data_IF_505002235589
#
_entry.id   IF_505002235589
#
_cell.length_a   1.000
_cell.length_b   1.000
_cell.length_c   1.000
_cell.angle_alpha   90.00
_cell.angle_beta   90.00
_cell.angle_gamma   90.00
#
_symmetry.space_group_name_H-M   'P 1'
#
loop_
_entity.id
_entity.type
_entity.pdbx_description
1 polymer ?
#
# COMPACT_ATOMS: atom_id res chain seq x y z
N UNK A 1 -12.38 0.26 2.11
CA UNK A 1 -12.69 -1.41 2.90
C UNK A 1 -12.55 -1.22 4.44
N UNK A 2 -11.25 -1.40 4.65
CA UNK A 2 -10.42 -1.36 6.14
C UNK A 2 -10.92 0.33 7.15
N UNK A 3 -10.95 1.50 6.57
CA UNK A 3 -11.29 2.30 7.17
C UNK A 3 -12.63 2.30 7.33
N UNK A 4 -13.72 1.69 6.20
CA UNK A 4 -14.92 1.78 6.38
C UNK A 4 -15.30 0.59 7.81
N UNK A 5 -14.67 -0.37 8.03
CA UNK A 5 -14.70 -1.93 8.66
C UNK A 5 -14.36 -0.79 10.60
N UNK A 6 -13.62 -0.32 9.99
CA UNK A 6 -12.53 0.62 11.69
C UNK A 6 -13.75 1.60 11.90
N UNK A 7 -14.25 2.03 11.09
CA UNK A 7 -15.69 3.61 11.44
C UNK A 7 -17.01 2.49 11.88
N UNK A 8 -17.10 1.52 11.66
CA UNK A 8 -18.25 0.21 11.91
C UNK A 8 -18.16 -0.26 13.22
N UNK A 9 -16.97 -0.44 13.56
CA UNK A 9 -16.38 -0.95 14.71
C UNK A 9 -16.56 -0.43 15.27
N UNK A 10 -15.79 0.97 15.12
CA UNK A 10 -15.75 2.17 16.41
C UNK A 10 -17.58 2.89 16.57
N UNK A 11 -18.28 2.48 15.71
CA UNK A 11 -20.04 3.27 15.64
C UNK A 11 -20.33 1.99 16.80
N UNK A 12 -20.22 0.68 16.35
CA UNK A 12 -20.72 -0.80 17.36
C UNK A 12 -20.23 -0.53 19.14
N UNK A 13 -19.24 -0.17 18.85
CA UNK A 13 -18.66 0.19 20.59
C UNK A 13 -18.72 1.89 20.98
N UNK A 14 -19.66 2.27 20.17
CA UNK A 14 -20.06 4.05 20.90
C UNK A 14 -21.40 3.76 21.46
N UNK A 15 -22.65 2.57 20.27
CA UNK A 15 -23.37 2.50 20.84
C UNK A 15 -23.78 1.34 22.12
N UNK A 16 -22.90 0.68 22.19
CA UNK A 16 -22.92 -0.01 23.27
C UNK A 16 -22.64 1.04 24.92
N UNK A 17 -21.48 1.96 24.43
CA UNK A 17 -21.26 2.80 25.50
C UNK A 17 -22.46 3.69 25.93
N UNK A 18 -23.75 3.87 24.89
CA UNK A 18 -24.76 4.61 24.89
C UNK A 18 -25.56 3.59 25.66
N UNK A 19 -25.75 2.24 25.56
CA UNK A 19 -26.67 1.83 26.04
C UNK A 19 -26.85 1.34 27.71
N UNK A 20 -25.14 1.33 27.94
CA UNK A 20 -25.04 1.28 29.57
C UNK A 20 -24.68 2.15 30.21
N UNK A 21 -25.22 3.68 30.09
CA UNK A 21 -25.54 4.41 30.59
C UNK A 21 -26.47 4.33 31.94
N UNK A 22 -26.57 4.25 33.16
CA UNK A 22 -27.76 4.29 34.00
C UNK A 22 -28.62 5.03 34.45
N UNK A 23 -29.41 4.57 34.16
CA UNK A 23 -30.88 5.41 34.67
C UNK A 23 -30.91 6.01 36.25
N UNK A 24 -29.77 6.68 37.07
CA UNK A 24 -29.66 7.19 38.25
C UNK A 24 -30.84 8.20 38.16
N UNK A 25 -31.67 7.92 38.80
CA UNK A 25 -33.11 8.38 39.07
C UNK A 25 -32.96 9.08 40.55
N UNK A 26 -32.34 10.12 40.97
CA UNK A 26 -32.60 11.17 42.05
C UNK A 26 -33.00 10.30 43.78
N UNK A 27 -31.94 10.44 44.62
CA UNK A 27 -31.84 10.84 46.30
C UNK A 27 -30.95 11.47 46.72
N UNK A 28 -31.10 12.79 46.80
CA UNK A 28 -30.28 13.51 47.56
C UNK A 28 -30.01 13.79 49.31
N UNK A 29 -29.03 13.82 49.14
CA UNK A 29 -28.08 13.60 50.84
C UNK A 29 -26.80 14.26 50.78
N UNK A 30 -26.74 15.24 50.25
CA UNK A 30 -25.96 16.72 51.28
C UNK A 30 -23.86 16.17 51.95
N UNK A 31 -23.18 17.80 51.99
CA UNK A 31 -22.01 17.44 52.32
C UNK A 31 -20.79 17.90 51.48
N UNK A 32 -20.57 18.24 51.09
CA UNK A 32 -19.27 19.90 51.07
C UNK A 32 -17.79 18.92 51.71
N UNK A 33 -17.03 19.24 50.76
CA UNK A 33 -15.70 20.50 51.34
C UNK A 33 -14.77 20.38 50.18
N UNK A 34 -14.41 21.71 49.28
CA UNK A 34 -13.35 22.12 48.89
C UNK A 34 -12.15 21.10 48.96
N UNK A 35 -11.48 21.10 47.45
CA UNK A 35 -10.34 21.87 47.19
C UNK A 35 -9.87 22.33 45.75
N UNK A 36 -9.17 23.37 45.78
CA UNK A 36 -9.09 24.63 44.74
C UNK A 36 -7.74 24.49 43.73
N UNK A 37 -7.44 24.74 42.97
CA UNK A 37 -5.99 25.49 42.51
C UNK A 37 -4.79 24.52 42.39
N UNK A 38 -3.97 24.44 41.18
CA UNK A 38 -3.52 25.27 40.74
C UNK A 38 -3.11 25.24 39.14
N UNK A 39 -3.19 26.09 38.44
CA UNK A 39 -2.92 26.03 37.03
C UNK A 39 -1.09 26.10 36.26
N UNK A 40 -0.70 25.98 35.79
CA UNK A 40 0.31 27.08 34.59
C UNK A 40 1.54 26.15 34.58
N UNK A 41 2.23 26.23 33.57
CA UNK A 41 4.14 25.95 32.88
C UNK A 41 4.18 25.13 32.50
N UNK A 42 4.73 24.66 31.63
CA UNK A 42 5.55 24.71 30.63
C UNK A 42 5.31 24.69 29.20
N UNK A 43 5.71 26.14 28.12
CA UNK A 43 6.15 26.06 26.98
C UNK A 43 7.51 25.65 26.75
N UNK A 44 7.48 25.36 25.44
CA UNK A 44 9.14 24.54 24.94
C UNK A 44 8.82 24.33 23.17
N UNK A 45 9.12 25.38 23.03
CA UNK A 45 9.64 25.92 21.76
C UNK A 45 10.09 24.81 21.24
N UNK A 46 9.88 25.04 19.61
CA UNK A 46 10.22 24.63 18.20
C UNK A 46 11.68 24.30 17.80
N UNK A 47 12.17 23.61 17.48
CA UNK A 47 13.39 23.37 17.01
C UNK A 47 13.41 22.28 15.47
N UNK A 48 13.64 23.42 14.01
CA UNK A 48 13.70 22.96 13.11
C UNK A 48 14.57 22.31 12.79
N UNK A 49 14.54 20.70 12.44
CA UNK A 49 15.29 19.79 11.77
C UNK A 49 15.69 20.10 9.85
N UNK A 50 16.20 20.51 9.60
CA UNK A 50 16.97 20.49 7.39
C UNK A 50 16.44 18.82 7.73
N UNK A 51 16.14 18.86 6.25
CA UNK A 51 16.22 17.78 5.79
C UNK A 51 17.89 17.75 4.86
N UNK A 52 18.88 16.67 4.32
CA UNK A 52 19.95 17.01 4.06
C UNK A 52 19.38 17.00 1.83
N UNK A 53 20.65 17.69 1.63
CA UNK A 53 20.86 17.75 0.26
C UNK A 53 21.38 16.33 -0.10
N UNK A 54 21.02 15.86 -1.91
CA UNK A 54 21.30 14.80 -2.03
C UNK A 54 21.41 15.05 -3.43
N UNK A 55 22.48 15.11 -4.16
CA UNK A 55 22.86 15.54 -5.45
C UNK A 55 22.60 14.52 -6.39
N UNK A 56 21.90 14.32 -7.58
CA UNK A 56 22.30 13.47 -8.91
C UNK A 56 23.63 14.13 -9.45
N UNK A 57 24.43 12.88 -9.93
CA UNK A 57 25.72 13.14 -10.67
C UNK A 57 25.26 11.70 -11.56
N UNK A 58 25.91 11.90 -12.91
CA UNK A 58 26.82 10.19 -13.66
C UNK A 58 25.10 10.31 -14.48
N UNK A 59 25.72 11.03 -15.83
CA UNK A 59 26.30 10.56 -16.96
C UNK A 59 25.13 9.38 -17.15
N UNK A 60 24.83 9.72 -19.17
CA UNK A 60 25.11 8.52 -19.87
C UNK A 60 24.48 9.48 -21.16
N UNK A 61 24.92 9.78 -22.19
CA UNK A 61 25.95 9.39 -23.10
C UNK A 61 25.51 8.98 -24.55
N UNK A 62 25.72 9.37 -25.70
CA UNK A 62 25.34 8.93 -26.90
C UNK A 62 24.18 9.50 -27.84
N UNK A 63 24.20 10.20 -29.02
CA UNK A 63 25.23 10.59 -29.94
C UNK A 63 24.08 11.14 -30.96
N UNK A 64 24.79 11.98 -31.72
CA UNK A 64 24.63 12.87 -32.86
C UNK A 64 24.29 11.61 -34.29
N UNK A 65 23.05 12.55 -35.14
CA UNK A 65 24.14 13.54 -36.09
C UNK A 65 22.72 14.55 -36.36
N UNK A 66 23.08 15.88 -36.21
CA UNK A 66 22.46 16.87 -37.89
C UNK A 66 23.65 17.18 -38.49
N UNK A 67 24.01 17.21 -40.05
CA UNK A 67 24.37 17.44 -40.87
C UNK A 67 24.40 18.62 -42.13
N UNK A 68 24.50 19.97 -41.71
CA UNK A 68 24.30 20.69 -43.07
C UNK A 68 23.74 21.32 -43.48
N UNK A 69 23.29 22.21 -44.18
CA UNK A 69 24.22 23.51 -44.67
C UNK A 69 24.03 25.10 -44.77
N UNK A 70 24.92 25.33 -44.19
CA UNK A 70 25.41 26.54 -44.91
C UNK A 70 24.49 27.53 -45.99
N UNK A 71 24.45 28.80 -46.14
CA UNK A 71 25.32 29.61 -46.75
C UNK A 71 24.78 30.99 -46.52
N UNK A 72 25.75 31.68 -45.89
CA UNK A 72 25.64 33.25 -46.26
C UNK A 72 26.62 33.41 -47.24
N UNK A 73 26.22 35.24 -47.75
CA UNK A 73 26.97 35.73 -47.22
C UNK A 73 27.23 37.91 -46.95
N UNK A 74 26.97 38.60 -46.31
CA UNK A 74 27.73 39.48 -46.02
C UNK A 74 27.87 40.93 -46.99
N UNK A 75 28.19 41.55 -45.67
CA UNK A 75 27.99 43.08 -46.43
C UNK A 75 29.47 43.16 -47.32
N UNK A 76 29.10 44.96 -48.21
CA UNK A 76 30.10 45.69 -48.48
C UNK A 76 29.52 46.60 -49.29
N UNK A 77 29.92 47.85 -48.64
CA UNK A 77 30.01 49.60 -48.87
C UNK A 77 30.18 49.71 -50.39
N UNK A 78 29.97 50.63 -50.67
CA UNK A 78 30.13 51.24 -52.18
C UNK A 78 29.78 52.94 -52.44
N UNK A 79 30.96 53.85 -51.85
CA UNK A 79 30.98 55.00 -52.27
C UNK A 79 32.12 55.36 -53.51
N UNK A 80 31.94 56.18 -54.28
CA UNK A 80 33.04 56.45 -55.17
C UNK A 80 32.18 56.22 -56.57
N UNK A 81 31.81 57.63 -57.47
CA UNK A 81 32.44 58.51 -57.72
C UNK A 81 32.94 58.34 -59.43
N UNK A 82 32.97 59.22 -60.06
CA UNK A 82 33.50 59.41 -61.14
C UNK A 82 33.05 58.79 -62.30
N UNK A 83 33.29 58.85 -64.30
CA UNK A 83 33.31 59.73 -64.80
C UNK A 83 33.21 59.52 -66.26
N UNK A 84 33.23 60.26 -67.21
CA UNK A 84 34.11 60.57 -68.39
C UNK A 84 32.75 59.76 -69.71
N UNK A 85 32.55 60.92 -70.42
CA UNK A 85 32.52 61.88 -71.40
C UNK A 85 33.10 60.68 -72.68
N UNK A 86 32.57 60.94 -73.69
CA UNK A 86 32.76 61.17 -74.98
C UNK A 86 31.63 61.61 -75.68
N UNK A 87 31.44 62.51 -76.14
CA UNK A 87 32.28 63.62 -77.06
C UNK A 87 32.28 63.11 -78.91
N UNK A 88 32.42 63.91 -79.44
CA UNK A 88 32.58 64.11 -81.18
C UNK A 88 31.55 64.60 -81.93
N UNK A 89 30.88 64.95 -82.92
CA UNK A 89 32.14 66.04 -83.60
C UNK A 89 30.82 67.26 -84.27
N UNK A 90 31.12 68.34 -85.33
CA UNK A 90 32.00 68.67 -85.80
C UNK A 90 31.65 70.09 -86.46
N UNK A 91 32.59 71.39 -86.67
CA UNK A 91 32.62 72.04 -87.93
C UNK A 91 31.57 72.41 -88.49
N UNK A 92 31.64 73.99 -89.30
CA UNK A 92 31.07 73.94 -90.21
C UNK A 92 31.29 75.70 -90.38
N UNK A 93 32.33 76.53 -90.67
CA UNK A 93 32.15 78.14 -91.04
C UNK A 93 31.19 78.09 -92.37
N UNK A 94 30.71 79.72 -92.69
CA UNK A 94 30.54 80.29 -94.08
C UNK A 94 30.01 81.68 -93.47
N UNK A 95 30.91 82.55 -94.11
CA UNK A 95 30.32 83.99 -94.51
C UNK A 95 29.42 84.09 -95.83
N UNK A 96 28.44 85.05 -95.73
CA UNK A 96 27.89 85.51 -96.99
C UNK A 96 26.73 86.24 -95.94
N UNK A 97 26.89 87.76 -96.13
CA UNK A 97 26.66 88.70 -97.01
C UNK A 97 25.13 88.97 -97.60
N UNK A 98 24.37 90.05 -97.59
CA UNK A 98 23.81 90.17 -97.94
C UNK A 98 22.21 90.57 -97.79
N UNK A 99 21.22 91.63 -97.34
CA UNK A 99 20.36 92.48 -97.44
C UNK A 99 19.34 92.05 -96.30
N UNK A 100 19.43 93.43 -95.58
CA UNK A 100 18.41 94.15 -94.62
C UNK A 100 17.28 93.87 -95.34
N UNK A 101 16.15 92.87 -94.82
CA UNK A 101 14.71 93.21 -95.09
C UNK A 101 13.65 94.24 -94.51
N UNK A 102 13.19 94.80 -96.09
CA UNK A 102 12.20 96.16 -95.40
C UNK A 102 11.20 96.01 -94.29
N UNK A 103 10.83 96.79 -93.22
CA UNK A 103 10.31 96.96 -92.27
C UNK A 103 8.58 96.13 -92.34
N UNK A 104 8.10 95.79 -93.76
CA UNK A 104 6.74 94.85 -94.14
C UNK A 104 7.02 93.41 -94.14
N UNK A 105 8.21 93.10 -94.78
CA UNK A 105 8.88 91.52 -94.69
C UNK A 105 8.92 90.99 -93.26
N UNK A 106 9.47 92.06 -92.16
CA UNK A 106 9.79 91.53 -91.05
C UNK A 106 8.75 91.30 -90.30
N UNK A 107 7.58 92.20 -90.67
CA UNK A 107 6.23 91.42 -89.85
C UNK A 107 5.95 90.12 -90.77
N UNK A 108 5.54 90.27 -92.05
CA UNK A 108 5.19 89.12 -92.90
C UNK A 108 6.27 87.57 -92.26
N UNK A 109 7.80 88.23 -92.29
CA UNK A 109 8.70 86.74 -91.51
C UNK A 109 8.18 86.61 -89.96
N UNK A 110 8.61 87.49 -89.33
CA UNK A 110 7.86 87.58 -87.72
C UNK A 110 6.56 86.76 -87.70
N UNK A 111 5.61 87.05 -88.43
CA UNK A 111 3.78 86.18 -88.63
C UNK A 111 4.32 85.08 -88.94
N UNK A 112 4.89 84.71 -89.92
CA UNK A 112 5.23 83.17 -90.43
C UNK A 112 6.00 82.41 -89.27
N UNK A 113 7.12 83.16 -88.68
CA UNK A 113 7.53 82.53 -87.90
C UNK A 113 6.80 82.36 -86.27
N UNK A 114 5.75 83.46 -85.79
CA UNK A 114 5.17 83.09 -85.52
C UNK A 114 3.84 82.10 -85.33
N UNK A 115 3.45 81.83 -86.07
CA UNK A 115 2.42 80.76 -86.65
C UNK A 115 3.53 79.21 -86.79
N UNK A 116 4.66 79.69 -87.19
CA UNK A 116 5.89 78.31 -87.00
C UNK A 116 5.68 77.98 -86.06
N UNK A 117 6.28 78.69 -85.05
CA UNK A 117 6.32 78.60 -83.36
C UNK A 117 5.06 78.50 -82.68
N UNK A 118 4.11 78.84 -82.89
CA UNK A 118 2.69 78.30 -82.72
C UNK A 118 2.82 76.99 -83.23
N UNK A 119 2.70 76.57 -83.95
CA UNK A 119 2.56 75.50 -84.32
C UNK A 119 3.78 74.37 -84.10
N UNK A 120 4.54 74.52 -83.84
CA UNK A 120 5.58 73.57 -83.29
C UNK A 120 5.28 73.50 -81.45
N UNK A 121 4.83 74.48 -80.59
CA UNK A 121 4.31 75.01 -79.78
C UNK A 121 3.24 74.06 -79.59
N UNK A 122 2.11 74.17 -80.35
CA UNK A 122 1.50 73.30 -80.54
C UNK A 122 1.52 71.59 -80.20
N UNK A 123 2.45 71.43 -81.64
CA UNK A 123 2.73 70.50 -81.48
C UNK A 123 4.11 69.35 -80.43
N UNK A 124 4.85 70.59 -79.79
CA UNK A 124 5.55 70.01 -78.17
C UNK A 124 4.16 70.01 -77.31
N UNK A 125 3.47 70.88 -76.83
CA UNK A 125 2.08 70.71 -76.34
C UNK A 125 1.59 68.92 -76.76
N UNK A 126 1.22 68.82 -77.87
CA UNK A 126 0.82 66.82 -78.03
C UNK A 126 1.16 65.93 -77.98
N UNK A 127 2.40 66.39 -78.17
CA UNK A 127 3.90 65.16 -78.16
C UNK A 127 3.87 65.18 -76.35
N UNK A 128 4.20 66.48 -75.45
CA UNK A 128 3.79 66.00 -73.89
C UNK A 128 2.81 65.57 -73.66
N UNK A 129 1.16 65.54 -74.16
CA UNK A 129 0.30 65.43 -74.12
C UNK A 129 -0.23 64.16 -73.94
N UNK A 130 0.65 63.51 -75.04
CA UNK A 130 0.49 62.16 -75.63
C UNK A 130 1.45 61.32 -75.03
N UNK A 131 2.58 61.67 -74.77
CA UNK A 131 3.54 61.42 -73.70
C UNK A 131 2.91 61.37 -72.13
N UNK A 132 2.18 62.22 -71.71
CA UNK A 132 1.84 62.23 -70.27
C UNK A 132 0.65 60.61 -70.40
N UNK A 133 0.18 60.62 -71.25
CA UNK A 133 -1.26 60.09 -71.56
C UNK A 133 -0.74 58.88 -71.42
N UNK A 134 0.45 58.13 -72.42
CA UNK A 134 0.98 56.72 -72.68
C UNK A 134 1.33 56.49 -71.25
N UNK A 135 2.29 57.59 -70.71
CA UNK A 135 2.61 57.19 -69.21
C UNK A 135 1.52 56.85 -67.84
N UNK A 136 0.73 57.66 -68.06
CA UNK A 136 -0.63 57.79 -67.14
C UNK A 136 -1.18 55.99 -67.09
N UNK A 137 -1.70 55.96 -68.78
CA UNK A 137 -1.78 54.37 -69.03
C UNK A 137 -0.87 53.21 -68.54
N UNK A 138 -0.02 53.33 -69.00
CA UNK A 138 1.19 52.55 -68.42
C UNK A 138 0.80 52.82 -66.28
N UNK A 139 1.36 53.53 -65.88
CA UNK A 139 1.17 53.36 -64.61
C UNK A 139 -0.54 52.81 -64.39
N UNK A 140 -1.64 53.54 -64.25
CA UNK A 140 -2.68 52.70 -64.61
C UNK A 140 -2.66 50.65 -65.19
N UNK A 141 -1.78 49.89 -65.84
CA UNK A 141 -2.17 49.00 -65.92
C UNK A 141 -1.52 48.55 -65.77
N UNK A 142 -0.21 49.26 -64.61
CA UNK A 142 0.78 48.46 -63.90
C UNK A 142 0.10 48.19 -62.23
N UNK A 143 -0.86 49.34 -62.22
CA UNK A 143 -1.59 49.26 -60.93
C UNK A 143 -2.42 48.12 -60.64
N UNK A 144 -3.43 47.79 -61.97
CA UNK A 144 -4.45 47.09 -62.22
C UNK A 144 -3.87 45.84 -61.57
N UNK A 145 -2.78 45.75 -62.16
CA UNK A 145 -1.50 44.11 -62.23
C UNK A 145 -1.40 43.90 -60.81
N UNK A 146 -1.24 44.93 -59.98
CA UNK A 146 0.04 44.91 -58.51
C UNK A 146 -1.61 44.78 -57.85
N UNK A 147 -2.65 45.24 -58.42
CA UNK A 147 -4.53 45.26 -57.38
C UNK A 147 -4.67 43.36 -57.87
N UNK A 148 -4.78 42.99 -58.68
CA UNK A 148 -4.92 41.98 -58.72
C UNK A 148 -3.76 40.84 -58.19
N UNK A 149 -2.36 40.85 -58.40
CA UNK A 149 -1.75 40.08 -57.35
C UNK A 149 -2.09 40.35 -56.17
N UNK A 150 -2.03 41.21 -55.58
CA UNK A 150 -2.25 41.53 -53.68
C UNK A 150 -4.10 40.55 -53.91
N UNK A 151 -4.81 40.64 -54.65
CA UNK A 151 -6.22 40.22 -54.18
C UNK A 151 -5.95 38.61 -54.16
N UNK A 152 -4.79 38.07 -54.91
CA UNK A 152 -4.76 36.79 -55.17
C UNK A 152 -3.63 36.13 -54.02
N UNK A 153 -2.71 36.97 -53.43
CA UNK A 153 -2.13 36.95 -52.09
C UNK A 153 -3.19 37.08 -50.75
N UNK A 154 -3.83 37.82 -50.76
CA UNK A 154 -5.29 37.63 -49.74
C UNK A 154 -5.58 36.31 -50.06
N UNK A 155 -6.27 36.14 -51.30
CA UNK A 155 -7.11 34.79 -50.86
C UNK A 155 -5.71 33.81 -50.85
N UNK A 156 -5.03 33.16 -51.41
CA UNK A 156 -3.89 32.30 -51.08
C UNK A 156 -4.18 32.61 -49.54
N UNK A 157 -3.65 33.91 -48.60
CA UNK A 157 -3.53 33.33 -47.08
C UNK A 157 -4.90 33.26 -46.40
N UNK A 158 -5.82 34.11 -46.64
CA UNK A 158 -7.03 33.61 -46.15
C UNK A 158 -7.34 31.44 -46.41
N UNK A 159 -6.73 31.51 -47.22
CA UNK A 159 -6.75 29.81 -47.25
C UNK A 159 -5.93 28.61 -46.77
N UNK A 160 -4.49 29.43 -46.62
CA UNK A 160 -3.68 29.04 -45.70
C UNK A 160 -3.82 29.17 -43.83
N UNK A 161 -4.40 30.46 -43.97
CA UNK A 161 -5.00 30.34 -42.63
C UNK A 161 -6.18 29.66 -41.90
N UNK A 162 -7.06 29.32 -43.51
CA UNK A 162 -8.41 27.86 -42.68
C UNK A 162 -7.46 26.98 -42.11
N UNK A 163 -6.31 26.41 -43.40
CA UNK A 163 -5.79 25.57 -43.37
C UNK A 163 -5.14 24.98 -41.84
N UNK A 164 -4.31 26.13 -41.40
CA UNK A 164 -3.74 26.14 -40.38
C UNK A 164 -4.68 25.72 -39.22
N UNK A 165 -5.88 26.92 -39.02
CA UNK A 165 -6.78 26.68 -37.90
C UNK A 165 -7.66 25.22 -38.18
N UNK A 166 -7.85 24.34 -39.70
CA UNK A 166 -8.59 23.15 -39.27
C UNK A 166 -7.05 22.27 -38.65
N UNK A 167 -5.97 22.48 -39.20
CA UNK A 167 -5.17 21.26 -38.37
C UNK A 167 -4.79 21.48 -37.02
N UNK A 168 -5.02 23.25 -36.89
CA UNK A 168 -5.01 23.37 -35.12
C UNK A 168 -6.11 22.51 -34.58
N UNK A 169 -7.28 22.89 -35.20
CA UNK A 169 -8.43 22.00 -34.34
C UNK A 169 -8.23 20.61 -34.02
N UNK A 170 -7.88 19.84 -35.27
CA UNK A 170 -7.34 18.68 -35.34
C UNK A 170 -6.23 18.29 -34.16
N UNK A 171 -5.48 19.00 -33.99
CA UNK A 171 -4.46 18.63 -33.24
C UNK A 171 -4.74 18.73 -31.79
N UNK A 172 -5.67 19.99 -31.63
CA UNK A 172 -6.30 19.81 -30.41
C UNK A 172 -7.48 18.97 -29.78
N UNK A 173 -7.91 18.24 -30.86
CA UNK A 173 -8.98 17.41 -30.76
C UNK A 173 -8.20 16.11 -30.10
N UNK A 174 -7.32 15.20 -30.94
CA UNK A 174 -6.58 14.44 -31.00
C UNK A 174 -5.58 14.59 -29.56
N UNK A 175 -4.92 15.99 -29.08
CA UNK A 175 -4.65 15.89 -27.29
C UNK A 175 -5.22 15.68 -26.21
N UNK A 176 -6.66 15.89 -26.53
CA UNK A 176 -8.18 15.98 -25.84
C UNK A 176 -8.26 13.99 -25.74
N UNK A 177 -8.44 13.47 -26.56
CA UNK A 177 -8.46 12.24 -26.95
C UNK A 177 -7.47 11.17 -26.49
N UNK A 178 -6.17 12.02 -26.48
CA UNK A 178 -5.11 11.54 -25.76
C UNK A 178 -5.03 10.79 -24.48
N UNK A 179 -5.51 12.58 -23.90
CA UNK A 179 -5.50 12.70 -22.39
C UNK A 179 -6.50 12.21 -22.29
N UNK A 180 -7.82 12.01 -22.18
CA UNK A 180 -9.14 11.29 -22.04
C UNK A 180 -8.73 10.14 -21.81
N UNK A 181 -7.71 8.92 -23.47
CA UNK A 181 -7.25 7.98 -22.76
C UNK A 181 -5.96 7.73 -22.18
N UNK A 182 -5.40 8.31 -21.33
CA UNK A 182 -4.65 8.75 -20.30
C UNK A 182 -4.75 8.02 -19.32
N UNK A 183 -6.26 9.38 -18.80
CA UNK A 183 -6.56 9.37 -17.82
C UNK A 183 -7.52 7.96 -17.48
N UNK A 184 -8.03 7.04 -18.64
CA UNK A 184 -8.86 5.71 -18.40
C UNK A 184 -8.08 4.89 -18.24
N UNK A 185 -6.78 4.85 -18.54
CA UNK A 185 -5.77 3.58 -18.66
C UNK A 185 -5.10 3.90 -17.18
N UNK A 186 -4.67 5.45 -16.69
CA UNK A 186 -4.23 5.36 -15.35
C UNK A 186 -5.46 4.81 -14.25
N UNK A 187 -6.68 4.75 -14.75
CA UNK A 187 -7.61 4.50 -13.73
C UNK A 187 -7.86 2.96 -13.88
N UNK A 188 -7.97 2.21 -15.05
CA UNK A 188 -7.69 0.93 -15.07
C UNK A 188 -6.64 0.32 -14.09
N UNK A 189 -5.67 0.45 -14.60
CA UNK A 189 -4.19 0.86 -13.68
C UNK A 189 -4.32 0.80 -12.48
N UNK A 190 -4.71 1.45 -11.71
CA UNK A 190 -5.08 1.24 -10.03
C UNK A 190 -6.34 0.33 -9.67
N UNK A 191 -7.00 -0.10 -10.77
CA UNK A 191 -8.13 -0.74 -10.36
C UNK A 191 -7.56 -2.54 -10.54
N UNK A 192 -6.46 -2.52 -11.50
CA UNK A 192 -6.10 -3.74 -11.67
C UNK A 192 -5.25 -3.69 -10.39
N UNK A 193 -4.00 -3.23 -10.02
CA UNK A 193 -3.38 -2.76 -8.80
C UNK A 193 -3.81 -3.22 -7.56
N UNK A 194 -5.28 -3.19 -7.06
CA UNK A 194 -6.39 -3.07 -6.13
C UNK A 194 -6.82 -4.63 -6.53
N UNK A 195 -7.18 -4.96 -7.75
CA UNK A 195 -7.76 -6.66 -7.86
C UNK A 195 -6.27 -7.44 -7.68
N UNK A 196 -5.29 -6.73 -7.73
CA UNK A 196 -3.73 -7.99 -7.84
C UNK A 196 -3.16 -8.13 -6.05
N UNK A 197 -3.67 -6.74 -5.70
CA UNK A 197 -3.39 -6.70 -4.06
C UNK A 197 -5.21 -7.75 -3.57
N UNK A 198 -5.88 -7.73 -4.19
CA UNK A 198 -6.67 -8.43 -3.85
C UNK A 198 -7.21 -9.56 -4.88
N UNK A 199 -6.26 -10.54 -5.22
CA UNK A 199 -5.98 -11.80 -5.26
C UNK A 199 -4.60 -12.30 -4.55
N UNK A 200 -4.02 -11.57 -4.13
CA UNK A 200 -2.87 -12.30 -3.08
C UNK A 200 -1.65 -12.54 -4.01
N UNK A 201 -0.60 -12.70 -3.06
CA UNK A 201 0.55 -13.92 -3.65
C UNK A 201 -0.20 -15.28 -3.17
N UNK A 202 -0.07 -16.04 -3.79
CA UNK A 202 -0.41 -17.65 -3.51
C UNK A 202 0.07 -18.05 -2.51
N UNK A 203 -0.26 -19.36 -2.00
CA UNK A 203 0.48 -19.77 -0.74
C UNK A 203 2.06 -19.01 -0.76
N UNK A 204 2.76 -18.64 0.26
CA UNK A 204 3.95 -18.90 1.18
C UNK A 204 4.68 -19.44 1.16
N UNK A 205 3.95 -20.32 2.32
CA UNK A 205 4.37 -21.73 2.96
C UNK A 205 3.91 -22.83 2.55
N UNK A 206 4.42 -23.76 2.46
CA UNK A 206 3.54 -25.19 2.03
C UNK A 206 2.95 -25.89 3.21
N UNK A 207 1.82 -27.01 3.52
CA UNK A 207 1.01 -27.04 4.45
C UNK A 207 2.49 -27.83 5.21
N UNK A 208 3.13 -28.37 4.60
CA UNK A 208 4.58 -29.27 5.50
C UNK A 208 5.41 -28.35 6.50
N UNK A 209 5.52 -26.68 6.25
CA UNK A 209 6.00 -26.23 7.15
C UNK A 209 5.89 -25.51 8.17
N UNK A 210 4.22 -25.53 8.03
CA UNK A 210 3.27 -25.29 9.24
C UNK A 210 2.97 -26.69 9.58
N UNK A 211 3.05 -27.45 10.07
CA UNK A 211 3.25 -29.11 10.27
C UNK A 211 4.46 -28.71 11.28
N UNK A 212 5.88 -28.72 10.83
CA UNK A 212 7.14 -28.07 11.16
C UNK A 212 6.92 -27.75 12.45
N UNK A 213 6.45 -26.37 11.88
CA UNK A 213 6.43 -25.59 13.04
C UNK A 213 5.46 -25.99 13.94
N UNK A 214 4.53 -26.72 13.79
CA UNK A 214 3.92 -27.29 15.01
C UNK A 214 4.19 -28.54 16.19
N UNK A 215 5.32 -29.24 15.26
CA UNK A 215 6.22 -30.04 15.65
C UNK A 215 7.12 -29.94 17.14
N UNK A 216 7.46 -28.71 16.05
CA UNK A 216 8.96 -27.37 17.33
C UNK A 216 7.44 -26.80 17.91
N UNK A 217 6.73 -26.62 18.09
CA UNK A 217 6.34 -25.99 19.41
C UNK A 217 6.08 -26.85 20.23
N UNK A 218 5.56 -27.91 19.89
CA UNK A 218 5.47 -29.46 20.78
C UNK A 218 6.40 -29.78 21.74
N UNK A 219 7.32 -30.27 20.50
CA UNK A 219 8.91 -30.53 21.48
C UNK A 219 9.37 -29.56 22.53
N UNK A 220 9.34 -27.78 22.47
CA UNK A 220 9.12 -26.77 23.02
C UNK A 220 8.71 -26.94 24.49
N UNK A 221 6.98 -26.98 24.12
CA UNK A 221 6.71 -27.36 25.21
C UNK A 221 6.53 -28.53 26.03
N UNK A 222 6.96 -30.01 25.97
CA UNK A 222 7.47 -30.86 26.27
C UNK A 222 8.57 -30.98 27.07
N UNK A 223 9.65 -29.95 26.41
CA UNK A 223 11.25 -29.85 27.10
C UNK A 223 10.85 -28.59 28.31
N UNK A 224 10.37 -27.93 28.05
CA UNK A 224 9.81 -26.79 29.31
C UNK A 224 9.13 -27.89 30.51
N UNK A 225 8.37 -28.59 30.02
CA UNK A 225 7.62 -29.08 31.03
C UNK A 225 8.39 -30.22 32.15
N UNK A 226 9.20 -31.03 31.37
CA UNK A 226 10.11 -31.67 32.22
C UNK A 226 11.27 -30.77 32.88
N UNK A 227 11.86 -29.68 32.31
CA UNK A 227 12.58 -28.50 33.18
C UNK A 227 12.23 -28.58 34.24
N UNK A 228 10.60 -27.58 33.96
CA UNK A 228 9.99 -27.10 35.02
C UNK A 228 9.47 -28.72 36.61
N UNK A 229 9.41 -29.43 35.90
CA UNK A 229 8.93 -30.79 37.23
C UNK A 229 10.72 -31.51 37.31
N UNK A 230 11.51 -31.23 36.88
CA UNK A 230 12.61 -31.71 37.45
C UNK A 230 13.56 -30.51 38.71
N UNK A 231 12.88 -29.38 38.49
CA UNK A 231 13.41 -28.28 39.49
C UNK A 231 12.41 -27.80 40.22
N UNK A 232 11.31 -28.63 40.94
CA UNK A 232 10.72 -27.93 41.74
C UNK A 232 11.00 -28.79 43.24
N UNK A 233 10.67 -27.84 44.23
CA UNK A 233 10.16 -28.49 45.77
C UNK A 233 8.99 -28.99 45.97
N UNK A 234 8.58 -29.58 47.07
CA UNK A 234 7.03 -30.02 47.41
C UNK A 234 6.96 -28.95 48.67
N UNK A 235 5.88 -28.03 48.84
CA UNK A 235 5.83 -26.97 49.76
C UNK A 235 4.02 -27.49 50.64
N UNK A 236 4.24 -27.37 51.52
CA UNK A 236 3.04 -27.25 52.60
C UNK A 236 1.63 -26.32 52.60
N UNK A 237 2.37 -24.84 51.87
CA UNK A 237 1.73 -23.85 51.53
C UNK A 237 0.12 -24.15 51.09
N UNK A 238 -0.96 -23.67 51.74
CA UNK A 238 -1.83 -23.83 51.27
C UNK A 238 -2.95 -22.23 50.58
N UNK A 239 -1.76 -21.41 50.74
CA UNK A 239 -2.47 -19.94 50.37
C UNK A 239 -2.29 -19.86 48.78
N UNK A 240 -4.15 -19.61 48.16
CA UNK A 240 -4.45 -19.44 46.93
C UNK A 240 -4.57 -20.90 45.82
N UNK A 241 -4.13 -22.04 46.87
CA UNK A 241 -4.58 -23.11 45.82
C UNK A 241 -6.38 -23.30 45.14
N UNK A 242 -7.64 -22.40 46.05
CA UNK A 242 -8.30 -23.16 46.00
C UNK A 242 -8.89 -22.18 44.03
N UNK A 243 -8.28 -21.07 43.88
CA UNK A 243 -7.94 -20.47 43.08
C UNK A 243 -7.27 -20.66 41.62
N UNK A 244 -6.22 -21.66 42.00
CA UNK A 244 -5.81 -22.30 41.07
C UNK A 244 -6.19 -23.29 40.17
N UNK A 245 -6.63 -24.01 41.47
CA UNK A 245 -7.60 -25.42 40.86
C UNK A 245 -8.78 -25.11 40.15
N UNK A 246 -9.74 -24.14 40.53
CA UNK A 246 -10.72 -23.78 39.87
C UNK A 246 -9.86 -23.73 38.16
N UNK A 247 -8.91 -22.79 38.01
CA UNK A 247 -8.42 -22.33 37.00
C UNK A 247 -8.12 -23.32 36.39
N UNK A 248 -7.10 -24.35 36.88
CA UNK A 248 -6.87 -25.65 36.19
C UNK A 248 -7.67 -26.79 36.23
N UNK A 249 -8.64 -26.70 36.68
CA UNK A 249 -9.95 -27.53 36.81
C UNK A 249 -10.55 -27.19 35.48
N UNK A 250 -10.73 -25.80 35.20
CA UNK A 250 -11.66 -25.54 33.78
C UNK A 250 -10.81 -25.59 32.54
N UNK A 251 -9.62 -25.54 32.97
CA UNK A 251 -8.82 -25.82 31.58
C UNK A 251 -8.15 -27.15 30.87
N UNK A 252 -7.95 -28.09 32.39
CA UNK A 252 -7.40 -29.55 32.65
C UNK A 252 -8.21 -30.56 32.82
N UNK A 253 -9.22 -30.38 33.36
CA UNK A 253 -10.43 -31.12 33.37
C UNK A 253 -10.18 -30.98 35.27
N UNK A 254 -11.36 -31.52 36.22
CA UNK A 254 -11.16 -32.14 37.14
C UNK A 254 -10.49 -33.09 37.72
N UNK A 255 -10.23 -34.04 36.63
CA UNK A 255 -9.45 -35.27 37.05
C UNK A 255 -7.66 -34.91 37.16
N UNK A 256 -7.22 -34.27 36.21
CA UNK A 256 -5.92 -34.01 36.33
C UNK A 256 -6.01 -33.06 37.66
N UNK A 257 -6.76 -32.67 38.21
CA UNK A 257 -5.99 -31.60 39.29
C UNK A 257 -6.17 -32.75 40.40
N UNK A 258 -7.33 -33.68 40.73
CA UNK A 258 -7.26 -34.88 41.81
C UNK A 258 -5.71 -35.49 41.29
N UNK A 259 -5.69 -35.73 40.14
CA UNK A 259 -4.20 -36.80 39.73
C UNK A 259 -2.63 -35.72 40.88
N UNK A 260 -2.85 -34.29 40.70
CA UNK A 260 -1.85 -33.78 40.88
C UNK A 260 -2.07 -33.93 42.68
N UNK A 261 -2.90 -34.12 42.91
CA UNK A 261 -3.38 -33.96 44.46
C UNK A 261 -2.71 -35.31 45.50
N UNK A 262 -2.64 -36.42 44.53
CA UNK A 262 -2.56 -38.20 45.06
C UNK A 262 -1.38 -37.50 45.76
N UNK A 263 -0.85 -38.78 46.92
CA UNK A 263 0.58 -38.81 47.75
C UNK A 263 1.52 -39.75 46.97
N UNK A 264 3.03 -39.36 46.72
CA UNK A 264 3.61 -40.06 46.11
C UNK A 264 4.95 -39.21 45.30
N UNK A 265 5.60 -39.22 45.63
CA UNK A 265 6.56 -38.18 45.22
C UNK A 265 7.30 -38.75 43.22
N UNK A 266 7.38 -39.99 43.30
CA UNK A 266 7.75 -39.95 41.62
C UNK A 266 6.72 -40.08 41.07
N UNK A 267 5.34 -40.62 41.48
CA UNK A 267 4.13 -40.58 40.69
C UNK A 267 3.96 -39.12 40.41
N UNK A 268 3.65 -38.03 41.29
CA UNK A 268 3.23 -36.68 41.57
C UNK A 268 4.40 -36.05 40.23
N UNK A 269 5.65 -35.94 40.29
CA UNK A 269 6.09 -35.26 39.26
C UNK A 269 5.84 -36.37 38.16
N UNK A 270 5.69 -36.95 37.53
CA UNK A 270 5.12 -37.55 36.22
C UNK A 270 4.13 -36.67 35.69
N UNK A 271 3.05 -36.60 36.83
CA UNK A 271 1.60 -35.78 36.63
C UNK A 271 1.78 -34.67 36.49
N UNK A 272 3.12 -33.91 37.57
CA UNK A 272 2.97 -32.56 37.33
C UNK A 272 3.85 -32.26 36.31
N UNK A 273 4.63 -32.69 35.45
CA UNK A 273 5.13 -32.73 33.93
C UNK A 273 4.08 -33.09 32.81
N UNK A 274 3.20 -33.85 32.98
CA UNK A 274 1.84 -34.00 32.02
C UNK A 274 0.83 -32.74 32.36
N UNK A 275 0.42 -32.24 33.25
CA UNK A 275 0.01 -31.01 33.74
C UNK A 275 0.59 -29.79 33.47
N UNK A 276 1.68 -29.56 33.33
CA UNK A 276 2.74 -28.33 32.94
C UNK A 276 1.95 -28.44 31.25
N UNK A 277 2.98 -29.90 30.80
CA UNK A 277 2.51 -29.95 29.18
C UNK A 277 0.87 -29.89 28.31
N UNK A 278 0.31 -30.28 28.85
CA UNK A 278 -1.11 -30.06 29.25
C UNK A 278 -1.92 -28.60 28.83
N UNK A 279 -1.22 -27.38 30.24
CA UNK A 279 -1.04 -26.61 30.64
C UNK A 279 -0.81 -25.11 29.32
N UNK A 280 0.31 -25.51 28.65
CA UNK A 280 0.62 -24.95 28.47
C UNK A 280 0.45 -25.60 26.48
N UNK A 281 -0.04 -26.18 26.34
CA UNK A 281 -0.46 -26.81 24.89
C UNK A 281 -1.74 -25.94 24.85
N UNK A 282 -2.59 -26.11 25.66
CA UNK A 282 -4.10 -25.49 25.98
C UNK A 282 -3.71 -23.65 25.67
N UNK A 283 -2.71 -23.50 26.19
CA UNK A 283 -2.67 -21.85 26.07
C UNK A 283 -2.02 -21.42 24.91
N UNK A 284 -1.21 -22.68 23.79
CA UNK A 284 -0.44 -22.09 22.40
C UNK A 284 -1.55 -22.47 21.89
N UNK A 285 -2.93 -23.46 22.07
CA UNK A 285 -3.81 -23.97 21.38
C UNK A 285 -4.59 -22.66 20.75
N UNK A 286 -5.00 -21.82 22.37
CA UNK A 286 -5.54 -20.61 21.79
C UNK A 286 -5.32 -19.70 21.51
N UNK A 287 -4.19 -19.36 21.74
CA UNK A 287 -3.15 -18.23 21.30
C UNK A 287 -3.47 -18.29 19.46
N UNK A 288 -2.71 -19.25 19.06
CA UNK A 288 -3.21 -19.96 17.87
C UNK A 288 -4.25 -19.67 17.15
N UNK A 289 -5.48 -19.64 17.71
CA UNK A 289 -6.44 -19.54 17.03
C UNK A 289 -7.10 -18.01 17.30
N UNK A 290 -6.71 -17.15 18.07
CA UNK A 290 -6.77 -15.99 18.78
C UNK A 290 -6.54 -15.15 17.49
N UNK A 291 -7.60 -14.33 17.19
CA UNK A 291 -7.52 -13.31 16.34
C UNK A 291 -7.12 -11.45 16.47
N UNK A 292 -7.39 -11.46 17.53
CA UNK A 292 -6.65 -10.28 18.59
C UNK A 292 -6.28 -10.22 20.22
N UNK A 293 -5.58 -9.99 20.43
CA UNK A 293 -5.14 -10.02 21.91
C UNK A 293 -5.99 -8.81 23.02
N UNK A 294 -6.81 -8.01 22.30
CA UNK A 294 -7.00 -7.01 22.79
C UNK A 294 -8.28 -6.69 23.86
N UNK A 295 -9.36 -7.84 23.45
CA UNK A 295 -10.62 -8.42 24.03
C UNK A 295 -10.95 -9.57 23.75
N UNK A 296 -11.35 -10.59 24.33
CA UNK A 296 -11.96 -11.24 24.51
C UNK A 296 -13.45 -11.62 23.77
N UNK A 297 -14.10 -10.91 23.93
CA UNK A 297 -15.10 -10.37 22.99
C UNK A 297 -15.37 -9.94 21.81
N UNK A 298 -14.13 -9.13 21.17
CA UNK A 298 -14.09 -8.61 20.43
C UNK A 298 -13.19 -9.81 19.46
N UNK A 299 -12.90 -10.93 19.86
CA UNK A 299 -11.90 -11.91 19.49
C UNK A 299 -13.19 -12.69 19.18
N UNK A 300 -14.18 -13.00 19.91
CA UNK A 300 -15.27 -14.04 19.50
C UNK A 300 -16.63 -13.32 18.62
N UNK A 301 -16.67 -12.35 18.73
CA UNK A 301 -17.18 -11.41 17.63
C UNK A 301 -16.46 -11.45 16.70
N UNK A 302 -15.26 -11.38 15.69
CA UNK A 302 -14.39 -11.54 14.48
C UNK A 302 -14.36 -12.85 14.31
N UNK A 303 -14.79 -14.00 15.04
CA UNK A 303 -14.41 -15.15 14.78
C UNK A 303 -16.35 -15.85 13.78
N UNK A 304 -17.10 -15.09 14.78
CA UNK A 304 -18.02 -15.08 14.77
C UNK A 304 -18.81 -14.63 12.49
N UNK A 305 -17.94 -13.34 12.50
CA UNK A 305 -18.05 -12.70 11.41
C UNK A 305 -17.47 -13.85 10.49
N UNK A 306 -16.00 -13.99 10.92
CA UNK A 306 -15.63 -15.15 9.76
C UNK A 306 -16.29 -15.95 9.24
N UNK A 307 -17.03 -16.63 10.35
CA UNK A 307 -18.11 -18.06 10.12
C UNK A 307 -19.03 -17.61 9.30
N UNK A 308 -19.86 -16.44 9.26
CA UNK A 308 -20.80 -15.90 8.35
C UNK A 308 -20.15 -15.42 6.80
N UNK A 309 -18.87 -14.96 7.02
CA UNK A 309 -18.57 -14.78 5.47
C UNK A 309 -17.95 -15.99 4.86
N UNK A 310 -17.58 -17.07 5.58
CA UNK A 310 -17.01 -18.20 4.84
C UNK A 310 -18.43 -19.07 4.52
N UNK A 311 -19.50 -18.98 5.26
CA UNK A 311 -20.74 -19.66 4.80
C UNK A 311 -21.82 -18.68 3.45
N UNK A 312 -21.37 -17.05 3.43
CA UNK A 312 -22.07 -16.51 2.39
C UNK A 312 -21.24 -16.56 0.86
N UNK A 313 -19.92 -16.17 1.51
CA UNK A 313 -18.89 -15.71 0.25
C UNK A 313 -18.32 -17.32 0.26
N UNK A 314 -17.80 -18.17 0.66
CA UNK A 314 -16.72 -19.27 0.48
C UNK A 314 -15.58 -18.99 1.40
N UNK A 315 -14.84 -20.09 1.15
CA UNK A 315 -13.62 -20.28 2.16
C UNK A 315 -12.77 -19.54 1.40
N UNK A 316 -12.58 -19.35 -0.06
CA UNK A 316 -11.55 -18.28 -0.39
C UNK A 316 -11.60 -17.20 -0.34
N UNK A 317 -12.98 -16.39 -0.19
CA UNK A 317 -13.23 -14.61 0.32
C UNK A 317 -13.26 -14.62 2.23
N UNK A 318 -13.05 -15.85 2.77
CA UNK A 318 -13.13 -15.93 3.93
C UNK A 318 -11.58 -15.77 4.52
N UNK A 319 -10.64 -16.26 4.00
CA UNK A 319 -9.38 -16.58 4.19
C UNK A 319 -8.69 -15.59 3.67
N UNK A 320 -9.08 -14.57 2.63
CA UNK A 320 -8.21 -13.55 2.19
C UNK A 320 -8.94 -12.06 3.02
N UNK A 321 -10.27 -12.16 3.69
CA UNK A 321 -10.62 -11.30 4.29
C UNK A 321 -9.71 -11.56 6.08
N UNK A 322 -9.36 -12.72 6.66
CA UNK A 322 -8.52 -13.27 7.45
C UNK A 322 -7.49 -12.75 7.47
N UNK A 323 -6.66 -12.54 6.36
CA UNK A 323 -5.43 -13.03 6.02
C UNK A 323 -5.38 -11.36 6.17
N UNK A 324 -5.94 -9.89 5.45
CA UNK A 324 -5.96 -8.85 5.63
C UNK A 324 -6.21 -8.40 6.87
N UNK A 325 -7.15 -8.51 7.81
CA UNK A 325 -7.84 -8.53 9.16
C UNK A 325 -6.28 -8.63 9.91
N UNK A 326 -6.02 -9.81 10.33
CA UNK A 326 -4.52 -10.65 10.57
C UNK A 326 -3.23 -9.77 10.28
N UNK A 327 -3.12 -9.57 9.15
CA UNK A 327 -1.80 -8.59 8.54
C UNK A 327 -1.68 -6.82 9.44
N UNK A 328 -3.35 -6.60 9.71
CA UNK A 328 -3.52 -5.27 10.47
C UNK A 328 -2.99 -5.19 12.02
N UNK A 329 -3.68 -6.53 12.34
CA UNK A 329 -3.47 -6.69 14.02
C UNK A 329 -2.33 -7.45 14.38
N UNK A 330 -1.27 -8.15 13.48
CA UNK A 330 -0.37 -8.91 14.08
C UNK A 330 0.80 -7.65 14.11
N UNK A 331 0.64 -6.22 13.83
CA UNK A 331 1.51 -5.32 14.00
C UNK A 331 1.31 -5.28 15.64
N UNK A 332 0.47 -4.91 16.48
CA UNK A 332 0.10 -4.97 18.10
C UNK A 332 0.72 -5.96 18.75
N UNK A 333 0.33 -7.44 18.15
CA UNK A 333 1.22 -8.65 18.96
C UNK A 333 2.63 -8.46 19.24
N UNK A 334 3.54 -7.90 18.47
CA UNK A 334 4.72 -7.60 18.67
C UNK A 334 4.78 -6.91 20.45
N UNK A 335 3.95 -5.38 20.21
CA UNK A 335 4.14 -5.04 21.55
C UNK A 335 3.72 -5.93 22.31
N UNK A 336 2.69 -6.80 22.65
CA UNK A 336 2.42 -7.59 23.80
C UNK A 336 2.99 -8.67 23.99
N UNK A 337 4.01 -8.99 23.05
CA UNK A 337 5.16 -10.67 23.62
C UNK A 337 5.17 -10.09 24.68
N UNK A 338 5.54 -9.40 25.69
CA UNK A 338 5.62 -9.29 27.60
C UNK A 338 4.34 -9.99 27.96
N UNK A 339 3.07 -9.71 27.61
CA UNK A 339 1.77 -9.79 28.48
C UNK A 339 1.75 -11.30 28.01
N UNK A 340 1.76 -11.64 26.86
CA UNK A 340 1.72 -13.21 26.80
C UNK A 340 3.04 -14.18 27.34
N UNK A 341 4.07 -13.51 27.09
CA UNK A 341 5.07 -14.60 28.41
C UNK A 341 4.60 -14.61 29.86
N UNK A 342 3.88 -13.31 30.33
CA UNK A 342 3.33 -13.49 31.97
C UNK A 342 2.09 -14.40 31.73
N UNK A 343 1.20 -13.90 30.85
CA UNK A 343 -0.09 -15.05 31.15
C UNK A 343 0.09 -16.41 30.78
N UNK A 344 1.42 -17.29 29.94
CA UNK A 344 1.94 -18.26 29.92
C UNK A 344 2.93 -18.33 31.48
N UNK A 345 3.37 -17.73 32.09
CA UNK A 345 3.87 -17.85 33.28
C UNK A 345 2.85 -17.86 34.10
N UNK A 346 1.81 -17.69 34.39
CA UNK A 346 0.80 -17.62 35.27
C UNK A 346 -0.18 -18.94 35.30
N UNK A 347 -0.52 -18.85 33.61
CA UNK A 347 -0.70 -20.45 33.67
C UNK A 347 0.43 -21.80 33.82
N UNK A 348 0.94 -21.31 33.83
CA UNK A 348 2.43 -22.63 34.63
C UNK A 348 2.13 -22.51 36.14
N UNK A 349 2.32 -21.27 36.51
CA UNK A 349 1.74 -20.97 37.84
C UNK A 349 1.00 -21.92 39.22
N UNK A 350 -0.16 -21.63 37.95
CA UNK A 350 -1.71 -22.29 38.94
C UNK A 350 -1.22 -23.78 38.71
N UNK A 351 -0.33 -24.37 37.88
CA UNK A 351 -0.30 -25.84 38.03
C UNK A 351 0.35 -26.14 38.93
N UNK A 352 1.29 -25.34 38.91
CA UNK A 352 2.63 -25.42 40.34
C UNK A 352 1.78 -25.07 41.72
N UNK A 353 0.77 -24.46 41.62
CA UNK A 353 0.23 -24.18 43.24
C UNK A 353 -0.55 -25.42 43.36
N UNK A 354 -1.45 -25.72 42.55
CA UNK A 354 -2.28 -26.87 42.52
C UNK A 354 -1.39 -28.19 43.21
N UNK A 355 -0.17 -28.37 42.27
CA UNK A 355 0.31 -30.07 42.91
C UNK A 355 1.52 -29.36 43.74
N UNK A 356 1.23 -28.19 44.80
CA UNK A 356 1.85 -27.76 45.91
C UNK A 356 3.59 -27.46 45.79
N UNK A 357 3.92 -26.90 44.57
CA UNK A 357 5.33 -27.14 44.07
C UNK A 357 5.76 -25.98 43.84
N UNK A 358 7.18 -25.94 44.50
CA UNK A 358 7.65 -24.50 44.34
C UNK A 358 8.86 -24.64 43.61
N UNK A 359 9.45 -23.56 42.45
CA UNK A 359 10.54 -23.74 42.19
C UNK A 359 12.16 -23.62 42.81
N UNK A 360 12.99 -24.42 43.12
CA UNK A 360 14.07 -24.69 43.72
C UNK A 360 14.74 -23.31 44.12
N UNK A 361 14.88 -22.64 44.90
CA UNK A 361 15.38 -21.25 44.98
C UNK A 361 16.64 -21.40 45.23
N UNK A 362 17.55 -21.05 44.55
CA UNK A 362 19.08 -21.13 44.72
C UNK A 362 19.69 -20.89 43.22
N UNK A 363 19.70 -20.97 42.14
CA UNK A 363 19.93 -21.78 40.63
C UNK A 363 18.92 -21.14 40.07
N UNK A 364 19.93 -19.97 39.51
CA UNK A 364 19.64 -18.51 39.01
C UNK A 364 19.60 -19.02 37.13
N UNK A 365 20.55 -20.01 36.48
CA UNK A 365 20.60 -20.66 35.89
C UNK A 365 18.85 -21.29 35.05
N UNK A 366 18.59 -22.20 36.08
CA UNK A 366 17.68 -22.59 35.45
C UNK A 366 16.24 -21.81 35.34
N UNK A 367 16.36 -20.62 36.39
CA UNK A 367 15.52 -19.80 36.00
C UNK A 367 15.27 -19.04 35.21
N UNK A 368 16.23 -18.94 34.68
CA UNK A 368 16.65 -18.23 33.17
C UNK A 368 16.23 -18.93 32.46
N UNK A 369 16.76 -20.43 32.28
CA UNK A 369 15.70 -21.35 31.00
C UNK A 369 14.48 -21.65 30.98
N UNK A 370 13.91 -21.62 32.14
CA UNK A 370 12.66 -21.61 32.37
C UNK A 370 11.98 -20.50 31.77
N UNK A 371 12.37 -19.35 31.87
CA UNK A 371 12.18 -17.81 31.37
C UNK A 371 12.41 -17.87 29.62
N UNK A 372 13.40 -18.55 29.44
CA UNK A 372 13.82 -18.46 27.82
C UNK A 372 12.56 -19.49 27.24
N UNK A 373 12.51 -20.94 27.77
CA UNK A 373 11.89 -21.57 27.45
C UNK A 373 10.18 -21.29 26.83
N UNK A 374 9.89 -20.43 28.01
CA UNK A 374 8.44 -19.75 28.17
C UNK A 374 8.46 -18.72 26.29
N UNK A 375 9.47 -17.97 26.57
CA UNK A 375 9.84 -16.73 25.28
C UNK A 375 9.16 -17.98 23.91
N UNK A 376 10.35 -19.18 24.13
CA UNK A 376 10.41 -19.54 22.87
C UNK A 376 9.28 -20.02 22.21
N UNK A 377 7.84 -20.86 23.86
CA UNK A 377 6.95 -20.91 22.95
C UNK A 377 6.12 -19.85 22.38
N UNK A 378 5.93 -18.83 23.46
CA UNK A 378 5.21 -17.50 22.89
C UNK A 378 5.91 -17.63 21.54
N UNK A 379 6.65 -17.24 21.21
CA UNK A 379 7.21 -17.03 19.74
C UNK A 379 7.15 -17.72 18.78
N UNK A 380 7.51 -19.08 18.82
CA UNK A 380 6.85 -20.06 17.92
C UNK A 380 5.26 -20.32 18.11
N UNK A 381 4.65 -20.19 19.03
CA UNK A 381 2.70 -20.17 18.68
C UNK A 381 2.54 -18.94 18.16
N UNK A 382 2.96 -17.78 18.20
CA UNK A 382 2.64 -16.51 17.50
C UNK A 382 3.14 -16.59 16.09
N UNK A 383 4.27 -17.38 16.10
CA UNK A 383 4.65 -17.57 14.16
C UNK A 383 3.86 -18.31 13.58
N UNK A 384 3.40 -19.87 14.59
CA UNK A 384 2.34 -21.10 13.83
C UNK A 384 0.78 -20.27 13.92
N UNK A 385 0.38 -19.23 14.34
CA UNK A 385 -0.61 -18.52 13.98
C UNK A 385 -0.47 -17.78 12.90
N UNK A 386 0.69 -16.97 13.10
CA UNK A 386 0.83 -15.78 11.33
C UNK A 386 1.01 -16.84 10.24
N UNK A 387 2.02 -18.11 10.61
CA UNK A 387 2.04 -19.16 9.24
C UNK A 387 0.93 -19.50 8.88
N UNK A 388 -0.11 -20.25 9.93
CA UNK A 388 -1.26 -21.24 9.05
C UNK A 388 -2.17 -19.66 8.89
N UNK A 389 -2.46 -18.48 9.03
CA UNK A 389 -3.55 -17.33 8.39
C UNK A 389 -2.72 -16.92 7.68
N UNK A 390 -1.76 -16.94 7.52
CA UNK A 390 -0.96 -15.46 6.29
C UNK A 390 -0.41 -16.65 5.33
N UNK A 391 0.58 -17.94 5.78
CA UNK A 391 1.65 -18.64 5.04
C UNK A 391 0.41 -19.64 3.80
N UNK A 392 -0.64 -19.40 4.49
CA UNK A 392 -1.37 -20.89 3.43
C UNK A 392 -2.95 -20.00 3.34
N UNK A 393 -2.79 -20.17 2.27
CA UNK A 393 -4.01 -18.93 1.35
C UNK A 393 -4.79 -19.92 1.04
N UNK A 394 -4.56 -21.39 -0.02
CA UNK A 394 -5.23 -22.52 -0.43
C UNK A 394 -6.04 -22.76 0.52
N UNK A 395 -5.79 -23.10 1.31
CA UNK A 395 -6.33 -24.00 2.53
C UNK A 395 -6.12 -23.42 3.80
N UNK A 396 -7.30 -23.68 4.83
CA UNK A 396 -7.67 -23.77 6.10
C UNK A 396 -6.96 -24.79 7.13
N UNK A 397 -6.22 -24.17 7.75
CA UNK A 397 -5.31 -25.09 8.48
C UNK A 397 -5.50 -24.50 9.98
N UNK A 398 -6.26 -25.59 10.51
CA UNK A 398 -6.50 -24.97 12.18
C UNK A 398 -5.85 -26.29 13.08
N UNK A 399 -5.20 -25.53 14.33
CA UNK A 399 -4.83 -26.22 15.42
C UNK A 399 -6.21 -26.70 16.05
N UNK A 400 -5.65 -28.01 16.32
CA UNK A 400 -6.78 -29.31 17.75
C UNK A 400 -5.89 -29.40 18.69
N UNK A 401 -7.15 -29.15 19.97
CA UNK A 401 -6.45 -29.79 21.18
C UNK A 401 -7.65 -30.67 22.12
N UNK A 402 -8.29 -31.76 21.95
CA UNK A 402 -9.45 -32.36 22.67
C UNK A 402 -9.41 -31.95 23.63
N UNK A 403 -10.55 -31.97 24.14
CA UNK A 403 -10.99 -31.10 25.71
C UNK A 403 -11.28 -32.30 26.41
N UNK A 404 -10.67 -32.21 27.54
CA UNK A 404 -11.33 -33.25 28.74
C UNK A 404 -12.69 -33.00 28.69
N UNK A 405 -13.30 -34.86 28.60
CA UNK A 405 -14.08 -35.17 28.73
C UNK A 405 -14.70 -35.65 27.66
N UNK A 406 -14.26 -35.38 26.53
CA UNK A 406 -14.54 -35.69 25.09
C UNK A 406 -14.50 -37.07 24.67
N UNK A 407 -14.58 -38.20 24.20
CA UNK A 407 -14.72 -39.19 23.72
C UNK A 407 -13.12 -39.04 22.89
N UNK A 408 -12.44 -40.53 22.99
CA UNK A 408 -11.15 -40.73 22.15
C UNK A 408 -11.48 -41.49 20.90
N UNK A 409 -11.48 -40.44 19.42
CA UNK A 409 -11.16 -41.18 18.48
C UNK A 409 -9.82 -41.37 18.40
N UNK A 410 -9.93 -42.59 17.91
CA UNK A 410 -8.38 -43.67 17.53
C UNK A 410 -7.84 -42.78 16.16
N UNK A 411 -8.83 -42.54 15.15
CA UNK A 411 -8.61 -41.87 13.95
C UNK A 411 -8.26 -40.45 14.08
N UNK A 412 -8.80 -39.73 14.88
CA UNK A 412 -8.41 -38.60 14.81
C UNK A 412 -7.10 -38.30 15.96
N UNK A 413 -6.63 -39.08 17.27
CA UNK A 413 -5.92 -39.06 18.52
C UNK A 413 -4.97 -40.19 18.49
N UNK A 414 -4.08 -39.26 19.04
CA UNK A 414 -2.82 -40.36 19.56
C UNK A 414 -3.00 -40.54 21.28
N UNK A 415 -3.34 -41.76 21.91
CA UNK A 415 -3.93 -42.05 23.57
C UNK A 415 -1.61 -42.16 23.74
N UNK A 416 -1.04 -41.33 24.90
CA UNK A 416 -0.02 -41.53 25.29
C UNK A 416 -0.26 -42.53 26.54
N UNK A 417 0.10 -43.73 26.00
CA UNK A 417 0.05 -44.79 26.94
C UNK A 417 0.88 -46.01 26.56
N UNK A 418 2.02 -46.23 27.17
CA UNK A 418 2.49 -47.71 26.66
C UNK A 418 2.14 -48.94 27.17
N UNK A 419 1.47 -49.76 26.34
CA UNK A 419 0.76 -51.03 26.72
C UNK A 419 -0.79 -51.29 27.29
N UNK A 420 -1.40 -50.34 27.32
CA UNK A 420 -3.00 -50.71 27.40
C UNK A 420 -3.58 -50.73 26.39
N UNK A 421 -4.78 -51.97 26.08
CA UNK A 421 -5.42 -52.15 25.17
C UNK A 421 -6.78 -50.22 25.13
N UNK A 422 -6.64 -49.55 24.47
CA UNK A 422 -7.40 -48.30 24.51
C UNK A 422 -8.86 -48.63 23.91
N UNK A 423 -10.00 -49.13 24.80
CA UNK A 423 -10.70 -48.61 24.30
C UNK A 423 -11.74 -48.17 23.45
N UNK A 424 -12.01 -48.00 22.34
CA UNK A 424 -13.10 -47.10 21.95
C UNK A 424 -13.91 -46.38 22.61
N UNK A 425 -14.78 -46.38 23.77
CA UNK A 425 -15.05 -45.81 24.94
C UNK A 425 -14.35 -45.53 25.77
N UNK A 426 -13.50 -45.11 25.55
CA UNK A 426 -12.46 -44.35 26.70
C UNK A 426 -12.57 -42.63 26.87
N UNK A 427 -13.16 -41.70 27.40
CA UNK A 427 -12.61 -40.30 27.38
C UNK A 427 -10.91 -39.51 28.01
N UNK A 428 -11.18 -38.91 26.86
CA UNK A 428 -9.99 -38.04 27.36
C UNK A 428 -9.77 -37.33 28.34
N UNK A 429 -8.74 -38.22 29.30
CA UNK A 429 -8.48 -36.82 30.22
C UNK A 429 -8.05 -35.33 30.10
N UNK A 430 -6.86 -35.37 29.40
CA UNK A 430 -6.08 -33.78 28.71
C UNK A 430 -5.71 -34.25 27.20
N UNK A 431 -5.58 -32.75 26.72
CA UNK A 431 -4.55 -33.59 25.17
C UNK A 431 -2.93 -32.38 26.23
N UNK A 432 -2.00 -33.40 25.90
CA UNK A 432 -1.07 -32.73 26.04
C UNK A 432 0.19 -32.39 24.89
N UNK A 433 -0.68 -32.66 23.66
CA UNK A 433 0.02 -32.22 22.19
C UNK A 433 -1.16 -31.57 20.94
N UNK A 434 -0.87 -30.84 20.58
CA UNK A 434 -1.88 -29.78 19.32
C UNK A 434 -1.69 -30.93 18.41
N UNK A 435 -2.51 -31.07 17.63
CA UNK A 435 -2.63 -31.92 16.27
C UNK A 435 -2.70 -30.39 15.33
N UNK A 436 -3.19 -31.09 14.06
CA UNK A 436 -3.35 -29.89 12.63
C UNK A 436 -4.27 -30.17 11.96
N UNK A 437 -5.83 -29.90 11.43
CA UNK A 437 -6.54 -30.10 10.45
C UNK A 437 -6.24 -29.38 9.56
N UNK A 438 -6.53 -29.83 8.11
CA UNK A 438 -7.04 -28.94 6.87
C UNK A 438 -8.38 -29.01 6.99
N UNK A 439 -9.60 -27.97 6.73
CA UNK A 439 -10.70 -27.96 6.78
C UNK A 439 -10.83 -27.65 4.90
N UNK A 440 -11.94 -28.38 4.28
CA UNK A 440 -12.42 -28.67 3.23
C UNK A 440 -13.71 -28.10 3.15
N UNK A 441 -14.26 -27.34 1.94
CA UNK A 441 -15.45 -27.24 2.07
C UNK A 441 -16.45 -26.19 3.02
N UNK A 442 -15.12 -25.37 3.61
CA UNK A 442 -16.05 -24.38 4.96
C UNK A 442 -16.26 -25.08 5.97
N UNK A 443 -15.29 -26.17 5.73
CA UNK A 443 -14.75 -26.79 7.19
C UNK A 443 -15.87 -28.14 7.44
N UNK A 444 -16.75 -28.72 6.45
CA UNK A 444 -17.79 -30.16 5.99
C UNK A 444 -16.88 -30.94 5.89
N UNK A 445 -15.44 -30.98 5.53
CA UNK A 445 -14.67 -32.27 5.51
C UNK A 445 -13.40 -31.70 6.77
N UNK A 446 -12.74 -32.81 7.08
CA UNK A 446 -11.84 -32.51 8.01
C UNK A 446 -10.47 -33.95 7.76
N UNK A 447 -9.27 -33.28 7.18
CA UNK A 447 -8.48 -33.96 7.30
C UNK A 447 -7.43 -33.76 8.16
N UNK A 448 -6.85 -34.58 9.00
CA UNK A 448 -5.88 -34.10 10.27
C UNK A 448 -4.71 -34.49 9.77
N UNK A 449 -4.09 -33.28 9.66
CA UNK A 449 -2.35 -33.57 9.29
C UNK A 449 -1.66 -33.75 10.27
N UNK A 450 -1.45 -33.45 11.12
CA UNK A 450 -1.28 -34.26 12.71
C UNK A 450 -2.20 -34.70 13.89
N UNK A 451 -1.99 -35.51 14.42
CA UNK A 451 -2.86 -36.29 14.95
C UNK A 451 -2.27 -35.74 16.66
N UNK A 452 -3.40 -34.75 17.59
CA UNK A 452 -2.96 -34.59 18.56
C UNK A 452 -2.95 -36.17 19.71
N UNK A 453 -1.88 -35.36 21.08
CA UNK A 453 -1.54 -36.35 21.63
C UNK A 453 -2.29 -36.08 22.77
N UNK A 454 -3.21 -37.54 23.79
CA UNK A 454 -3.73 -37.11 24.35
C UNK A 454 -3.45 -37.95 25.60
N UNK A 455 -3.93 -37.92 26.84
CA UNK A 455 -4.24 -38.80 27.95
C UNK A 455 -5.44 -39.01 28.20
N UNK A 456 -5.72 -40.69 28.01
CA UNK A 456 -6.67 -40.98 28.52
C UNK A 456 -7.47 -41.12 29.91
N UNK A 457 -8.33 -41.18 30.21
CA UNK A 457 -8.49 -41.07 31.92
C UNK A 457 -8.57 -42.21 32.29
N UNK A 458 -9.03 -42.91 32.14
CA UNK A 458 -8.44 -44.29 32.75
C UNK A 458 -7.02 -44.27 33.23
N UNK A 459 -6.28 -43.98 32.16
CA UNK A 459 -4.74 -43.93 32.60
C UNK A 459 -4.60 -43.05 34.05
N UNK A 460 -5.36 -41.83 33.42
CA UNK A 460 -5.56 -41.35 35.60
C UNK A 460 -5.85 -41.26 36.35
N UNK A 461 -7.27 -42.33 35.98
CA UNK A 461 -7.74 -43.57 37.16
C UNK A 461 -6.62 -44.70 37.82
N UNK A 462 -5.79 -44.95 36.47
CA UNK A 462 -4.88 -46.29 37.18
C UNK A 462 -3.73 -45.92 38.37
N UNK A 463 -3.86 -44.48 37.89
CA UNK A 463 -2.48 -43.60 38.77
C UNK A 463 -3.15 -44.37 41.07
N UNK A 464 -4.31 -43.70 40.87
CA UNK A 464 -4.94 -43.80 41.92
C UNK A 464 -5.06 -45.08 42.36
N UNK A 465 -5.21 -46.04 41.59
CA UNK A 465 -5.37 -47.69 42.52
C UNK A 465 -4.26 -48.37 42.79
N UNK A 466 -3.25 -47.75 42.34
CA UNK A 466 -1.67 -48.30 42.52
C UNK A 466 -1.12 -47.82 43.59
N UNK A 467 -1.95 -46.80 44.51
CA UNK A 467 -1.58 -47.15 46.06
C UNK A 467 -2.35 -47.32 46.70
#
# INVERSE_FOLDING_TARGET
MARQLKLAVQSLVRNEKESDAPRAAEDRGGRTAHFRENLDSNAGVTQAGRPPTVAPGVQAGHARPSYARAVAPSASTRRVANQGDRSLDGRGRSRGDGRLPTAAERVVHLQRQLASDRKEFDRRISEVQNEAHNQYSYMLHKLQLAERANLQLLEENQRMHTLVQTEHDRATHIDKEYAEARLLLDARTAELASVQVFIGPGDTLSERDVVKRLEELNEEIFQLSALMSDNVEFTTADACVERARKSVSKRLGQRVCDALAVEGESVRLGMLQLALQAAAGRWSHRMALQWTSLDGQLDDQIQDLYKIICADEGLTVAKRWQAITQKGLFKDDQEDIASFNSSLHATLRDVLVVARCEPKTGDGDVALAISEGIQSIVSTTLQLRHDASLGVASTELVTILPRPGKPYDRSKMLADVSGQQNNSDDIVGCGISMGLVRLVDAGLQEYTLVKPKVVLATALESVYVAQ
#
